data_IF_102648940693
#
_entry.id   IF_102648940693
#
_cell.length_a   1.000
_cell.length_b   1.000
_cell.length_c   1.000
_cell.angle_alpha   90.00
_cell.angle_beta   90.00
_cell.angle_gamma   90.00
#
_symmetry.space_group_name_H-M   'P 1'
#
loop_
_entity.id
_entity.type
_entity.pdbx_description
1 polymer ?
#
# COMPACT_ATOMS: atom_id res chain seq x y z
N UNK A 1 32.09 44.45 25.43
CA UNK A 1 30.64 44.69 24.68
C UNK A 1 30.77 43.23 24.04
N UNK A 2 30.70 42.28 24.30
CA UNK A 2 30.68 41.00 23.34
C UNK A 2 30.59 39.47 24.37
N UNK A 3 29.28 39.92 25.38
CA UNK A 3 29.29 38.31 25.69
C UNK A 3 27.83 38.17 25.62
N UNK A 4 26.82 38.07 24.83
CA UNK A 4 25.37 38.12 24.66
C UNK A 4 24.83 37.02 23.25
N UNK A 5 25.10 35.90 22.43
CA UNK A 5 25.03 35.66 22.11
C UNK A 5 24.92 33.87 21.81
N UNK A 6 25.44 33.39 22.89
CA UNK A 6 25.34 31.83 22.77
C UNK A 6 24.66 31.08 23.89
N UNK A 7 23.11 32.12 24.04
CA UNK A 7 22.44 30.94 24.89
C UNK A 7 20.71 30.40 24.48
N UNK A 8 20.84 30.29 22.90
CA UNK A 8 19.71 30.21 22.67
C UNK A 8 19.16 29.02 21.72
N UNK A 9 20.37 28.09 21.53
CA UNK A 9 20.38 27.09 20.73
C UNK A 9 20.13 25.70 21.26
N UNK A 10 19.97 25.21 22.31
CA UNK A 10 19.84 24.34 23.39
C UNK A 10 18.71 23.94 23.67
N UNK A 11 17.19 25.22 23.69
CA UNK A 11 16.69 24.74 24.25
C UNK A 11 15.42 23.68 23.06
N UNK A 12 15.75 23.37 22.21
CA UNK A 12 14.43 22.99 21.00
C UNK A 12 14.73 21.43 20.88
N UNK A 13 15.50 20.97 22.29
CA UNK A 13 15.84 19.37 21.54
C UNK A 13 14.62 18.57 22.44
N UNK A 14 14.46 19.26 23.84
CA UNK A 14 14.09 18.83 24.91
C UNK A 14 11.83 18.33 24.63
N UNK A 15 11.84 18.28 22.93
CA UNK A 15 10.33 18.14 22.85
C UNK A 15 10.03 16.77 23.01
N UNK A 16 8.87 16.43 24.33
CA UNK A 16 8.17 15.31 24.06
C UNK A 16 8.07 14.30 23.64
N UNK A 17 7.96 12.91 24.53
CA UNK A 17 7.44 11.63 24.12
C UNK A 17 6.24 12.11 24.55
N UNK A 18 5.41 12.81 23.70
CA UNK A 18 4.24 12.73 23.08
C UNK A 18 4.09 11.93 21.99
N UNK A 19 3.14 10.91 22.36
CA UNK A 19 2.83 9.27 21.86
C UNK A 19 2.84 9.64 20.47
N UNK A 20 3.29 8.94 19.64
CA UNK A 20 3.62 8.56 18.05
C UNK A 20 1.73 9.12 17.92
N UNK A 21 1.81 10.35 16.92
CA UNK A 21 0.28 10.26 16.21
C UNK A 21 0.34 8.72 15.14
N UNK A 22 -0.93 8.48 15.37
CA UNK A 22 -1.12 7.00 14.91
C UNK A 22 -0.42 6.25 13.91
N UNK A 23 0.56 5.46 14.48
CA UNK A 23 1.28 4.33 13.10
C UNK A 23 0.01 3.98 12.69
N UNK A 24 0.62 3.96 11.02
CA UNK A 24 -0.20 2.87 9.76
C UNK A 24 -0.22 1.61 10.53
N UNK A 25 -1.36 1.24 11.04
CA UNK A 25 -1.22 -0.43 11.44
C UNK A 25 -1.25 -1.25 9.72
N UNK A 26 -1.36 -0.62 8.89
CA UNK A 26 -1.79 -1.74 7.91
C UNK A 26 -0.41 -1.63 6.91
N UNK A 27 -0.14 -3.18 6.82
CA UNK A 27 0.64 -3.53 5.67
C UNK A 27 0.81 -3.19 4.65
N UNK A 28 0.24 -2.32 4.61
CA UNK A 28 0.17 -1.24 2.67
C UNK A 28 -0.05 -0.13 2.94
N UNK A 29 0.34 0.99 2.31
CA UNK A 29 -0.55 2.25 1.77
C UNK A 29 -1.89 1.83 0.83
N UNK A 30 -1.54 2.26 -0.19
CA UNK A 30 -2.66 2.37 -1.14
C UNK A 30 -2.39 1.13 -1.67
N UNK A 31 -1.35 0.97 -2.67
CA UNK A 31 -1.14 -0.54 -3.62
C UNK A 31 0.70 -1.12 -3.30
N UNK A 32 1.47 0.05 -2.44
CA UNK A 32 2.52 -0.44 -1.97
C UNK A 32 2.44 -1.06 -0.36
N UNK A 33 3.34 -2.32 -0.85
CA UNK A 33 3.73 -3.00 1.09
C UNK A 33 4.55 -1.89 1.35
N UNK A 34 4.09 -2.10 2.86
CA UNK A 34 5.30 -1.23 4.28
C UNK A 34 5.76 -2.57 5.21
N UNK A 35 6.85 -1.83 5.37
CA UNK A 35 7.75 -3.25 6.79
C UNK A 35 6.82 -3.24 7.64
N UNK A 36 5.59 -3.37 7.64
CA UNK A 36 4.89 -3.92 8.89
C UNK A 36 4.04 -4.92 8.61
N UNK A 37 3.61 -5.57 9.56
CA UNK A 37 2.57 -6.38 9.89
C UNK A 37 1.45 -6.30 10.85
N UNK A 38 0.79 -7.17 10.85
CA UNK A 38 -0.48 -7.43 12.18
C UNK A 38 0.56 -8.41 13.12
N UNK A 39 0.26 -8.00 14.50
CA UNK A 39 0.37 -8.46 15.80
C UNK A 39 -0.15 -9.42 15.52
N UNK A 40 0.52 -10.78 16.30
CA UNK A 40 -0.38 -11.94 16.87
C UNK A 40 -1.79 -12.25 17.31
N UNK A 41 -2.50 -12.91 16.68
CA UNK A 41 -4.23 -13.04 16.72
C UNK A 41 -5.10 -11.42 16.38
N UNK A 42 -4.07 -9.90 16.00
CA UNK A 42 -4.70 -9.95 14.85
C UNK A 42 -5.31 -9.98 13.95
N UNK A 43 -6.62 -9.65 13.01
CA UNK A 43 -6.75 -9.91 11.71
C UNK A 43 -7.66 -8.49 11.26
N UNK A 44 -7.44 -8.31 10.10
CA UNK A 44 -7.27 -7.33 8.99
C UNK A 44 -8.52 -7.55 7.79
N UNK A 45 -9.89 -6.94 8.14
CA UNK A 45 -10.76 -7.43 6.52
C UNK A 45 -10.90 -6.08 5.69
N UNK A 46 -10.87 -6.20 4.21
CA UNK A 46 -10.72 -4.84 3.64
C UNK A 46 -11.72 -5.15 2.33
N UNK A 47 -12.85 -4.03 2.04
CA UNK A 47 -13.30 -3.92 1.05
C UNK A 47 -12.76 -2.91 0.40
N UNK A 48 -12.86 -3.16 -0.93
CA UNK A 48 -12.40 -2.15 -1.95
C UNK A 48 -13.03 -2.07 -3.16
N UNK A 49 -14.00 -1.06 -3.06
CA UNK A 49 -14.71 -0.66 -4.70
C UNK A 49 -13.85 0.49 -5.20
N UNK A 50 -13.80 0.06 -6.30
CA UNK A 50 -13.11 0.47 -7.45
C UNK A 50 -13.81 0.39 -9.41
N UNK A 51 -12.90 1.09 -9.92
CA UNK A 51 -14.36 1.39 -11.29
C UNK A 51 -14.25 -0.14 -11.99
N UNK A 52 -15.63 0.17 -12.95
CA UNK A 52 -16.54 -0.72 -13.94
C UNK A 52 -17.01 -1.90 -12.44
N UNK A 53 -17.57 -0.88 -11.70
CA UNK A 53 -18.45 -1.96 -10.21
C UNK A 53 -17.81 -2.74 -9.44
N UNK A 54 -15.73 -2.49 -9.93
CA UNK A 54 -15.51 -3.74 -9.35
C UNK A 54 -15.66 -3.61 -7.58
N UNK A 55 -15.64 -4.83 -6.80
CA UNK A 55 -15.44 -5.07 -5.91
C UNK A 55 -14.18 -6.05 -5.39
N UNK A 56 -13.41 -5.55 -4.57
CA UNK A 56 -12.58 -6.45 -4.23
C UNK A 56 -12.24 -6.80 -2.25
N UNK A 57 -12.25 -8.21 -2.01
CA UNK A 57 -12.80 -8.43 -0.34
C UNK A 57 -11.20 -9.16 0.05
N UNK A 58 -10.51 -8.74 1.02
CA UNK A 58 -9.28 -9.24 1.54
C UNK A 58 -9.27 -9.43 3.25
N UNK A 59 -9.16 -10.50 3.38
CA UNK A 59 -8.61 -10.82 5.07
C UNK A 59 -7.26 -11.11 5.10
N UNK A 60 -6.30 -10.60 6.39
CA UNK A 60 -5.25 -10.72 6.35
C UNK A 60 -5.25 -11.49 7.97
N UNK A 61 -4.16 -11.73 8.40
CA UNK A 61 -4.46 -12.59 9.82
C UNK A 61 -2.71 -11.96 10.40
N UNK A 62 -2.32 -11.22 11.47
CA UNK A 62 -1.18 -11.74 11.74
C UNK A 62 -1.17 -13.33 12.68
N UNK A 63 -0.50 -14.49 12.05
CA UNK A 63 -0.26 -15.70 13.21
C UNK A 63 0.91 -15.47 13.54
N UNK A 64 2.22 -14.20 13.75
CA UNK A 64 2.71 -14.36 14.78
C UNK A 64 3.06 -12.86 14.67
N UNK A 65 4.19 -12.40 15.68
CA UNK A 65 4.25 -10.18 15.52
C UNK A 65 5.33 -10.02 14.22
N UNK A 66 5.33 -11.45 13.61
CA UNK A 66 6.47 -11.02 12.16
C UNK A 66 5.83 -11.39 10.79
N UNK A 67 5.00 -12.99 11.39
CA UNK A 67 4.39 -13.67 10.42
C UNK A 67 2.92 -13.30 9.43
N UNK A 68 2.26 -12.48 8.43
CA UNK A 68 1.14 -12.60 8.02
C UNK A 68 0.81 -13.12 6.85
N UNK A 69 -0.55 -13.79 7.27
CA UNK A 69 -1.03 -14.57 5.65
C UNK A 69 -2.32 -14.22 5.63
N UNK A 70 -2.97 -14.10 4.71
CA UNK A 70 -4.19 -14.11 3.83
C UNK A 70 -4.76 -14.20 2.58
N UNK A 71 -5.48 -14.13 2.37
CA UNK A 71 -6.39 -14.19 1.16
C UNK A 71 -7.29 -12.97 0.73
N UNK A 72 -7.64 -12.78 -0.85
CA UNK A 72 -8.41 -11.59 -1.62
C UNK A 72 -9.03 -12.53 -2.48
N UNK A 73 -10.27 -12.20 -3.24
CA UNK A 73 -10.86 -12.81 -3.80
C UNK A 73 -12.20 -11.07 -4.25
N UNK A 74 -12.54 -11.25 -5.59
CA UNK A 74 -13.05 -9.74 -6.08
C UNK A 74 -13.21 -10.33 -7.74
N UNK A 75 -13.96 -9.30 -8.27
CA UNK A 75 -13.97 -8.84 -9.73
C UNK A 75 -14.79 -7.91 -10.20
N UNK A 76 -15.16 -7.61 -11.63
CA UNK A 76 -15.49 -6.44 -12.11
C UNK A 76 -16.78 -7.19 -12.35
N UNK A 77 -18.25 -5.74 -12.67
CA UNK A 77 -19.25 -6.04 -12.85
C UNK A 77 -19.79 -6.46 -11.04
N UNK A 78 -19.61 -6.35 -10.45
CA UNK A 78 -19.89 -6.80 -9.31
C UNK A 78 -21.41 -6.04 -8.74
N UNK A 79 -21.32 -4.46 -9.06
CA UNK A 79 -22.07 -3.43 -8.82
C UNK A 79 -22.31 -2.96 -9.10
N UNK A 80 -24.40 -3.06 -9.73
CA UNK A 80 -24.42 -2.43 -11.31
C UNK A 80 -25.24 -3.00 -11.86
N UNK A 81 -25.45 -3.16 -13.30
CA UNK A 81 -25.99 -4.11 -14.28
C UNK A 81 -25.38 -4.42 -15.02
N UNK A 82 -25.28 -6.08 -15.19
CA UNK A 82 -24.19 -6.85 -15.80
C UNK A 82 -23.95 -8.12 -15.45
N UNK A 83 -23.15 -8.63 -16.27
CA UNK A 83 -22.62 -10.26 -16.05
C UNK A 83 -21.58 -9.90 -14.87
N UNK A 84 -21.08 -10.62 -13.64
CA UNK A 84 -19.99 -10.65 -13.13
C UNK A 84 -18.59 -10.70 -13.60
N UNK A 85 -17.70 -10.47 -13.92
CA UNK A 85 -16.54 -10.87 -14.19
C UNK A 85 -15.68 -11.27 -12.74
N UNK A 86 -15.81 -12.22 -12.64
CA UNK A 86 -14.74 -12.73 -10.82
C UNK A 86 -13.41 -13.03 -11.46
N UNK A 87 -12.31 -12.83 -10.65
CA UNK A 87 -10.97 -12.83 -10.75
C UNK A 87 -10.86 -14.80 -10.84
N UNK A 88 -9.83 -15.15 -11.36
CA UNK A 88 -9.97 -16.77 -11.74
C UNK A 88 -9.94 -17.56 -10.46
N UNK A 89 -9.16 -16.81 -9.26
CA UNK A 89 -9.46 -17.59 -8.11
C UNK A 89 -9.51 -16.74 -7.09
N UNK A 90 -9.07 -17.40 -5.82
CA UNK A 90 -8.63 -16.84 -4.75
C UNK A 90 -7.31 -16.35 -4.67
N UNK A 91 -6.34 -15.36 -4.38
CA UNK A 91 -5.16 -14.90 -4.24
C UNK A 91 -4.61 -14.76 -2.81
N UNK A 92 -3.35 -15.25 -2.63
CA UNK A 92 -2.39 -15.39 -1.48
C UNK A 92 -2.16 -14.17 -1.30
N UNK A 93 -1.74 -13.83 -0.05
CA UNK A 93 -0.58 -12.77 0.67
C UNK A 93 0.01 -13.40 1.61
N UNK A 94 1.26 -13.18 1.61
CA UNK A 94 2.11 -13.76 2.02
C UNK A 94 3.05 -12.59 2.64
N UNK A 95 3.69 -12.50 4.34
CA UNK A 95 4.58 -11.20 4.53
C UNK A 95 5.55 -11.90 5.59
N UNK A 96 6.43 -11.28 5.66
CA UNK A 96 7.41 -11.92 6.91
C UNK A 96 8.31 -10.72 7.10
N UNK A 97 7.93 -10.40 8.78
CA UNK A 97 8.75 -8.91 8.73
C UNK A 97 10.72 -9.23 9.60
N UNK A 98 11.20 -8.87 8.40
CA UNK A 98 12.60 -9.49 8.99
C UNK A 98 12.97 -8.87 9.95
N UNK A 99 13.12 -7.22 10.11
CA UNK A 99 13.42 -6.77 10.66
C UNK A 99 12.81 -5.28 11.48
N UNK A 100 12.21 -5.32 12.70
CA UNK A 100 11.49 -4.46 13.02
C UNK A 100 12.14 -3.16 13.10
N UNK A 101 11.09 -1.75 12.74
CA UNK A 101 11.84 -0.57 12.19
C UNK A 101 12.39 -0.25 13.71
N UNK A 102 13.53 0.45 14.13
CA UNK A 102 14.25 1.10 15.01
C UNK A 102 14.31 2.80 14.94
N UNK A 103 14.98 2.99 15.80
CA UNK A 103 15.07 4.54 16.00
C UNK A 103 16.40 4.90 14.73
N UNK A 104 17.76 4.34 14.64
CA UNK A 104 17.95 4.32 13.28
C UNK A 104 18.19 3.95 12.51
N UNK A 105 18.03 2.26 12.21
CA UNK A 105 17.48 1.54 11.11
C UNK A 105 15.67 1.49 10.75
N UNK A 106 15.66 1.28 9.17
CA UNK A 106 14.72 0.76 8.54
C UNK A 106 14.02 -0.61 9.22
N UNK A 107 12.79 -0.58 9.17
CA UNK A 107 11.94 -1.68 8.77
C UNK A 107 12.10 -2.58 7.70
N UNK A 108 12.27 -3.70 7.70
CA UNK A 108 12.80 -5.06 6.18
C UNK A 108 11.53 -5.95 6.16
N UNK A 109 10.74 -5.99 4.99
CA UNK A 109 9.90 -6.79 5.06
C UNK A 109 9.98 -7.79 4.08
N UNK A 110 9.67 -9.07 3.41
CA UNK A 110 9.77 -9.66 2.34
C UNK A 110 8.33 -9.89 2.48
N UNK A 111 7.68 -10.35 1.13
CA UNK A 111 6.54 -11.01 0.91
C UNK A 111 6.20 -12.01 -0.38
N UNK A 112 5.40 -12.15 -0.63
CA UNK A 112 4.23 -12.90 -1.64
C UNK A 112 3.04 -11.95 -1.30
N UNK A 113 2.76 -11.54 -2.77
CA UNK A 113 1.36 -11.63 -3.02
C UNK A 113 0.79 -11.48 -4.10
N UNK A 114 0.07 -12.42 -4.62
CA UNK A 114 -0.49 -12.73 -5.73
C UNK A 114 -1.57 -11.98 -6.65
N UNK A 115 -2.28 -10.97 -5.54
CA UNK A 115 -3.51 -10.46 -6.13
C UNK A 115 -2.68 -8.79 -6.62
N UNK A 116 -3.14 -8.58 -8.24
CA UNK A 116 -2.92 -7.47 -9.10
C UNK A 116 -4.19 -6.74 -8.97
N UNK A 117 -4.61 -5.16 -9.77
CA UNK A 117 -5.37 -4.53 -9.15
C UNK A 117 -6.05 -4.56 -10.76
N UNK A 118 -7.21 -3.92 -10.77
CA UNK A 118 -8.21 -3.76 -11.75
C UNK A 118 -8.55 -5.20 -11.95
N UNK A 119 -9.28 -5.11 -13.74
CA UNK A 119 -9.99 -6.86 -13.87
C UNK A 119 -8.80 -7.37 -14.03
N UNK A 120 -9.21 -8.69 -14.28
CA UNK A 120 -8.27 -10.11 -14.61
C UNK A 120 -8.54 -10.01 -15.74
N UNK A 121 -7.77 -10.26 -17.17
CA UNK A 121 -7.98 -10.48 -18.30
C UNK A 121 -7.33 -11.86 -18.48
N UNK A 122 -8.31 -12.76 -18.91
CA UNK A 122 -8.39 -14.34 -19.01
C UNK A 122 -7.29 -14.50 -20.52
N UNK A 123 -7.52 -13.36 -21.72
CA UNK A 123 -6.43 -13.78 -22.30
C UNK A 123 -4.97 -13.82 -22.44
N UNK A 124 -4.64 -12.51 -21.96
CA UNK A 124 -3.54 -12.28 -21.22
C UNK A 124 -3.20 -13.00 -19.70
N UNK A 125 -3.81 -13.59 -19.18
CA UNK A 125 -3.49 -14.11 -18.00
C UNK A 125 -2.90 -13.38 -16.77
N UNK A 126 -3.74 -12.27 -16.56
CA UNK A 126 -2.85 -11.18 -15.52
C UNK A 126 -3.66 -10.34 -15.42
N UNK A 127 -3.70 -9.49 -14.30
CA UNK A 127 -4.61 -8.15 -14.05
C UNK A 127 -4.25 -7.21 -15.16
N UNK A 128 -4.86 -5.81 -14.65
CA UNK A 128 -4.84 -4.95 -15.55
C UNK A 128 -3.51 -4.02 -15.15
N UNK A 129 -3.13 -4.18 -13.88
CA UNK A 129 -1.85 -3.72 -12.90
C UNK A 129 -1.67 -5.03 -12.37
N UNK A 130 -0.11 -5.69 -12.76
CA UNK A 130 0.24 -6.81 -12.33
C UNK A 130 0.37 -7.22 -10.58
N UNK A 131 0.53 -7.89 -10.46
CA UNK A 131 0.20 -8.38 -9.10
C UNK A 131 1.51 -8.09 -8.78
N UNK A 132 2.29 -7.83 -7.35
CA UNK A 132 3.68 -7.55 -6.68
C UNK A 132 4.60 -8.79 -6.59
N UNK A 133 3.36 -10.15 -6.67
CA UNK A 133 4.56 -11.66 -6.56
C UNK A 133 5.56 -11.29 -5.60
N UNK A 134 6.33 -11.71 -5.59
CA UNK A 134 7.89 -11.69 -4.43
C UNK A 134 8.07 -10.27 -4.53
N UNK A 135 8.23 -9.43 -3.09
CA UNK A 135 8.11 -8.47 -2.94
C UNK A 135 9.53 -8.17 -1.78
N UNK A 136 10.07 -7.07 -1.44
CA UNK A 136 10.81 -6.77 -0.68
C UNK A 136 10.75 -5.03 -0.32
N UNK A 137 10.75 -4.68 0.79
CA UNK A 137 10.19 -3.63 1.16
C UNK A 137 11.40 -2.56 2.37
N UNK A 138 11.35 -1.81 2.80
CA UNK A 138 12.19 -1.08 3.54
C UNK A 138 11.22 -0.10 3.73
N UNK A 139 10.80 0.32 5.28
CA UNK A 139 10.10 1.41 5.97
C UNK A 139 10.65 2.41 6.81
N UNK A 140 10.64 3.45 6.78
CA UNK A 140 10.96 4.28 7.58
C UNK A 140 10.18 5.67 8.11
N UNK A 141 9.88 5.67 9.31
CA UNK A 141 9.18 6.54 10.11
C UNK A 141 10.04 7.71 10.65
N UNK A 142 9.32 8.44 10.52
CA UNK A 142 10.44 10.17 11.29
C UNK A 142 9.18 10.79 12.06
N UNK A 143 9.67 11.60 12.87
CA UNK A 143 8.59 12.51 13.75
C UNK A 143 8.83 13.91 13.05
N UNK A 144 9.75 14.27 12.00
CA UNK A 144 9.84 15.03 11.07
C UNK A 144 8.88 15.68 10.95
N UNK A 145 8.15 17.18 10.89
CA UNK A 145 6.97 17.54 10.58
C UNK A 145 5.36 16.58 11.10
N UNK A 146 5.31 16.22 12.15
CA UNK A 146 4.69 15.50 12.96
C UNK A 146 4.04 14.18 12.70
N UNK A 147 5.16 13.76 11.93
CA UNK A 147 4.71 12.06 11.61
C UNK A 147 4.20 11.50 9.88
N UNK A 148 6.06 11.74 9.36
CA UNK A 148 6.02 11.08 8.06
C UNK A 148 6.84 9.69 7.64
N UNK A 149 6.44 8.89 7.07
CA UNK A 149 6.75 7.38 6.80
C UNK A 149 7.01 7.33 5.37
N UNK A 150 8.39 6.76 4.64
CA UNK A 150 9.30 6.48 3.64
C UNK A 150 9.41 5.24 3.74
N UNK A 151 8.50 4.48 2.54
CA UNK A 151 8.55 3.33 1.91
C UNK A 151 8.97 3.03 0.84
N UNK A 152 10.29 2.04 0.46
CA UNK A 152 10.10 1.67 -0.93
C UNK A 152 11.09 -0.12 -1.29
N UNK A 153 10.47 -0.11 -2.48
CA UNK A 153 10.89 -1.48 -2.15
C UNK A 153 11.35 -1.49 -3.70
N UNK A 154 11.19 -3.40 -4.21
CA UNK A 154 11.34 -3.92 -5.22
C UNK A 154 10.55 -5.17 -5.41
N UNK A 155 9.97 -5.61 -6.47
CA UNK A 155 9.20 -6.61 -6.87
C UNK A 155 9.23 -7.34 -7.88
N UNK A 156 9.21 -8.63 -8.01
CA UNK A 156 9.16 -9.94 -8.85
C UNK A 156 7.75 -10.25 -9.41
N UNK A 157 6.86 -10.17 -10.31
CA UNK A 157 5.30 -10.19 -10.66
C UNK A 157 5.66 -11.70 -11.61
N UNK A 158 5.07 -12.86 -10.93
CA UNK A 158 4.72 -14.12 -12.01
C UNK A 158 3.67 -13.92 -13.04
N UNK A 159 3.35 -12.69 -13.18
CA UNK A 159 2.14 -12.77 -14.17
C UNK A 159 3.61 -11.93 -15.60
N UNK A 160 4.26 -12.81 -15.83
CA UNK A 160 5.28 -12.45 -16.65
C UNK A 160 5.38 -12.77 -17.93
N UNK A 161 4.23 -13.65 -18.30
CA UNK A 161 4.61 -13.85 -19.86
C UNK A 161 5.01 -13.11 -20.87
N UNK A 162 5.26 -11.76 -20.76
CA UNK A 162 5.69 -10.92 -21.76
C UNK A 162 6.26 -10.18 -21.31
N UNK A 163 6.81 -9.99 -20.02
CA UNK A 163 8.05 -8.87 -19.29
C UNK A 163 8.22 -9.04 -18.06
N UNK A 164 9.40 -9.83 -17.81
CA UNK A 164 10.51 -10.24 -16.64
C UNK A 164 10.69 -9.59 -15.90
N UNK A 165 10.81 -8.12 -15.86
CA UNK A 165 11.95 -7.22 -15.50
C UNK A 165 11.38 -7.08 -13.88
N UNK A 166 12.46 -7.14 -13.25
CA UNK A 166 11.61 -6.32 -11.64
C UNK A 166 11.55 -5.37 -11.62
N UNK A 167 10.37 -4.86 -10.80
CA UNK A 167 9.81 -3.53 -10.35
C UNK A 167 10.29 -2.63 -8.96
N UNK A 168 10.03 -1.69 -9.23
CA UNK A 168 10.14 -1.08 -8.35
C UNK A 168 9.40 0.16 -7.86
N UNK A 169 8.92 0.34 -6.83
CA UNK A 169 7.88 0.82 -5.89
C UNK A 169 8.15 2.16 -4.79
N UNK A 170 7.55 3.00 -4.38
CA UNK A 170 7.90 3.89 -3.66
C UNK A 170 6.55 4.59 -2.79
N UNK A 171 6.71 4.95 -1.25
CA UNK A 171 5.72 5.22 -1.13
C UNK A 171 5.70 6.16 0.31
N UNK A 172 5.04 6.98 0.26
CA UNK A 172 5.07 8.14 1.38
C UNK A 172 3.48 8.21 2.08
N UNK A 173 3.72 8.31 3.62
CA UNK A 173 2.38 8.67 4.43
C UNK A 173 3.14 10.25 4.99
N UNK A 174 1.73 10.32 5.09
CA UNK A 174 1.91 12.17 5.98
C UNK A 174 0.60 12.17 7.40
N UNK A 175 0.98 11.87 8.50
CA UNK A 175 -0.17 11.70 9.57
C UNK A 175 -0.38 13.41 9.97
N UNK A 176 -1.37 14.14 9.34
CA UNK A 176 -2.41 15.10 9.90
C UNK A 176 -2.81 15.60 11.23
N UNK A 177 -3.01 14.93 11.38
CA UNK A 177 -3.56 14.65 13.16
C UNK A 177 -3.70 12.77 13.30
N UNK A 178 -3.98 12.75 14.53
CA UNK A 178 -4.01 11.10 14.98
C UNK A 178 -5.66 10.84 13.91
N UNK A 179 -5.92 11.10 13.30
CA UNK A 179 -7.54 10.17 12.94
C UNK A 179 -6.99 10.41 10.95
N UNK A 180 -6.46 11.42 10.75
CA UNK A 180 -5.92 11.78 9.27
C UNK A 180 -4.85 11.59 8.90
N UNK A 181 -4.81 10.82 7.76
CA UNK A 181 -2.86 10.57 6.38
C UNK A 181 -3.58 10.96 5.46
N UNK A 182 -2.56 11.56 4.84
CA UNK A 182 -2.55 11.54 3.64
C UNK A 182 -1.19 10.49 2.78
N UNK A 183 -1.55 10.08 1.65
CA UNK A 183 -1.02 8.66 1.23
C UNK A 183 -0.33 9.12 -0.20
N UNK A 184 0.81 8.77 -0.47
CA UNK A 184 1.33 8.70 -1.78
C UNK A 184 1.89 7.33 -2.37
N UNK A 185 1.53 6.79 -3.24
CA UNK A 185 2.80 5.99 -3.75
C UNK A 185 2.82 6.02 -5.02
N UNK A 186 4.06 5.20 -5.41
CA UNK A 186 4.47 5.17 -7.13
C UNK A 186 5.31 4.14 -7.34
N UNK A 187 4.29 3.24 -8.11
CA UNK A 187 5.07 2.11 -9.14
C UNK A 187 5.17 2.38 -10.45
N UNK A 188 6.76 2.00 -10.71
CA UNK A 188 7.31 2.39 -11.80
C UNK A 188 7.07 1.53 -13.03
N UNK A 189 6.26 0.49 -12.98
CA UNK A 189 5.70 -0.59 -13.89
C UNK A 189 6.44 -0.61 -15.02
N UNK A 190 8.26 -0.70 -15.01
CA UNK A 190 9.41 -1.02 -15.36
C UNK A 190 8.89 -2.32 -15.83
N UNK A 191 7.84 -3.35 -15.41
CA UNK A 191 8.05 -4.74 -15.35
C UNK A 191 6.64 -4.98 -16.59
N UNK A 192 5.97 -3.43 -16.81
CA UNK A 192 5.03 -3.47 -17.75
C UNK A 192 5.30 -1.91 -19.17
N UNK A 193 6.34 -2.89 -19.79
CA UNK A 193 7.07 -1.37 -20.47
C UNK A 193 7.27 -2.25 -22.13
N UNK A 194 6.92 -3.46 -22.29
CA UNK A 194 6.91 -4.51 -23.30
C UNK A 194 6.05 -3.89 -24.09
N UNK A 195 5.99 -4.72 -25.88
CA UNK A 195 5.40 -4.38 -26.72
C UNK A 195 4.01 -4.77 -26.40
N UNK A 196 3.15 -5.45 -25.26
CA UNK A 196 2.11 -6.00 -24.90
C UNK A 196 1.77 -5.32 -23.41
N UNK A 197 2.73 -4.22 -22.94
CA UNK A 197 2.16 -3.47 -22.24
C UNK A 197 0.88 -2.82 -22.20
N UNK A 198 0.25 -3.43 -21.05
CA UNK A 198 -0.98 -2.03 -20.43
C UNK A 198 -0.75 -0.88 -20.35
N UNK A 199 0.66 -0.69 -19.89
CA UNK A 199 0.81 0.97 -19.20
C UNK A 199 1.52 1.51 -20.69
N UNK A 200 1.47 2.86 -20.58
CA UNK A 200 2.12 3.94 -21.49
C UNK A 200 3.64 3.66 -21.07
N UNK A 201 4.18 3.67 -20.02
CA UNK A 201 5.60 3.44 -19.54
C UNK A 201 5.78 4.73 -18.62
N UNK A 202 4.92 4.90 -17.89
CA UNK A 202 4.81 6.51 -16.68
C UNK A 202 4.94 5.91 -16.11
N UNK A 203 4.65 5.00 -15.40
CA UNK A 203 4.46 4.20 -14.02
C UNK A 203 3.15 4.52 -13.37
N UNK A 204 3.14 3.95 -11.93
CA UNK A 204 1.28 4.26 -11.58
C UNK A 204 1.46 5.77 -10.46
N UNK A 205 1.22 6.05 -10.57
CA UNK A 205 1.05 7.62 -9.29
C UNK A 205 -0.61 7.34 -8.42
N UNK A 206 -0.56 7.18 -7.13
CA UNK A 206 -1.82 7.29 -6.63
C UNK A 206 -1.88 8.10 -5.40
N UNK A 207 -2.48 8.75 -4.97
CA UNK A 207 -2.87 9.48 -3.48
C UNK A 207 -3.80 9.24 -3.04
N UNK A 208 -3.72 9.51 -1.66
CA UNK A 208 -5.13 8.61 -1.11
C UNK A 208 -5.14 10.09 -0.01
N UNK A 209 -6.63 9.98 0.51
CA UNK A 209 -6.62 10.45 2.14
C UNK A 209 -7.46 9.22 2.73
N UNK A 210 -6.68 9.04 4.09
CA UNK A 210 -7.30 7.84 4.80
C UNK A 210 -7.76 8.89 6.43
N UNK A 211 -8.92 7.95 6.47
CA UNK A 211 -9.39 8.74 8.14
C UNK A 211 -9.57 7.10 8.37
N UNK A 212 -8.46 7.38 10.16
CA UNK A 212 -9.17 6.33 10.74
C UNK A 212 -9.88 6.34 12.22
N UNK A 213 -11.14 5.81 12.69
CA UNK A 213 -11.91 6.05 13.34
C UNK A 213 -11.40 5.05 14.72
N UNK A 214 -11.12 5.52 15.59
CA UNK A 214 -10.41 4.70 16.97
C UNK A 214 -9.72 3.39 16.32
N UNK A 215 -8.70 3.52 15.32
CA UNK A 215 -7.72 2.69 15.19
C UNK A 215 -8.41 1.20 15.02
N UNK A 216 -9.44 1.82 14.61
CA UNK A 216 -10.28 -0.10 14.35
C UNK A 216 -10.83 0.00 13.14
N UNK A 217 -11.74 1.18 12.79
CA UNK A 217 -11.88 0.97 11.06
C UNK A 217 -11.21 2.38 10.07
N UNK A 218 -10.85 1.72 9.45
CA UNK A 218 -10.12 3.27 8.48
C UNK A 218 -10.68 2.88 6.91
N UNK A 219 -11.39 4.31 6.64
CA UNK A 219 -11.95 4.93 5.46
C UNK A 219 -10.69 5.52 4.33
N UNK A 220 -10.71 5.02 3.71
CA UNK A 220 -9.55 5.60 2.47
C UNK A 220 -10.42 5.95 0.95
N UNK A 221 -10.10 7.22 0.51
CA UNK A 221 -10.54 7.61 -0.67
C UNK A 221 -8.90 7.54 -1.63
N UNK A 222 -9.06 7.05 -2.42
CA UNK A 222 -8.10 6.68 -3.54
C UNK A 222 -8.35 7.23 -4.83
N UNK A 223 -7.38 7.80 -5.45
CA UNK A 223 -7.09 8.63 -6.67
C UNK A 223 -6.22 8.03 -7.37
N UNK A 224 -6.19 7.38 -8.19
CA UNK A 224 -5.34 6.46 -8.81
C UNK A 224 -4.62 6.73 -10.21
N UNK A 225 -3.89 6.33 -10.63
CA UNK A 225 -3.25 6.33 -11.68
C UNK A 225 -3.09 7.87 -12.20
N UNK A 226 -2.84 8.97 -12.03
CA UNK A 226 -2.95 10.38 -11.78
C UNK A 226 -1.97 10.49 -13.39
N UNK A 227 -1.12 9.87 -13.40
CA UNK A 227 -0.37 9.92 -14.64
C UNK A 227 -0.94 9.29 -15.51
N UNK A 228 -2.24 8.46 -15.42
CA UNK A 228 -2.75 8.08 -17.07
C UNK A 228 -1.78 6.92 -17.49
N UNK A 229 -1.14 6.11 -16.83
CA UNK A 229 -0.36 5.20 -17.65
C UNK A 229 -1.25 3.58 -18.22
N UNK A 230 -2.48 3.56 -17.48
CA UNK A 230 -3.32 2.74 -18.35
C UNK A 230 -3.80 3.37 -19.91
N UNK A 231 -3.47 2.36 -20.96
CA UNK A 231 -4.10 3.01 -22.45
C UNK A 231 -5.59 2.37 -22.69
N UNK A 232 -6.09 1.55 -21.60
CA UNK A 232 -7.42 1.03 -21.46
C UNK A 232 -8.35 1.50 -21.22
N UNK A 233 -7.79 2.51 -19.74
CA UNK A 233 -8.96 3.33 -19.20
C UNK A 233 -8.54 4.73 -19.30
N UNK A 234 -8.76 6.09 -20.06
CA UNK A 234 -8.68 7.13 -19.97
C UNK A 234 -9.36 7.83 -18.87
N UNK A 235 -8.06 8.57 -18.50
CA UNK A 235 -8.17 9.54 -17.40
C UNK A 235 -7.87 8.53 -16.06
N UNK A 236 -7.52 9.33 -14.50
CA UNK A 236 -7.55 8.55 -13.85
C UNK A 236 -8.70 7.96 -12.78
N UNK A 237 -8.72 7.00 -11.98
CA UNK A 237 -9.90 6.47 -11.47
C UNK A 237 -10.25 6.84 -9.94
N UNK A 238 -10.89 6.89 -9.28
CA UNK A 238 -11.18 6.91 -7.93
C UNK A 238 -11.75 5.52 -7.22
N UNK A 239 -10.81 5.64 -6.47
CA UNK A 239 -11.64 3.55 -5.01
C UNK A 239 -11.85 4.36 -3.56
N UNK A 240 -12.55 3.31 -2.99
CA UNK A 240 -13.10 3.54 -1.96
C UNK A 240 -12.37 2.26 -1.34
N UNK A 241 -11.22 2.32 -0.12
CA UNK A 241 -11.32 1.03 0.80
C UNK A 241 -12.11 1.33 2.23
N UNK A 242 -12.50 0.13 3.06
CA UNK A 242 -12.92 -0.08 4.10
C UNK A 242 -12.32 -1.02 4.84
N UNK A 243 -11.43 -0.72 6.09
CA UNK A 243 -10.43 -1.62 6.43
C UNK A 243 -10.79 -1.58 7.70
N UNK A 244 -11.06 -3.07 8.19
CA UNK A 244 -11.25 -3.33 9.93
C UNK A 244 -10.00 -4.03 10.42
N UNK A 245 -9.70 -3.56 11.02
CA UNK A 245 -8.96 -4.35 12.49
C UNK A 245 -9.63 -4.43 13.42
N UNK A 246 -9.23 -6.03 13.71
CA UNK A 246 -9.84 -6.73 15.04
C UNK A 246 -9.08 -7.59 15.62
N UNK A 247 -9.18 -8.04 16.89
CA UNK A 247 -8.14 -9.26 17.50
C UNK A 247 -9.27 -10.27 17.56
N UNK A 248 -8.71 -11.22 17.49
CA UNK A 248 -9.21 -12.76 17.51
C UNK A 248 -9.40 -13.61 18.53
#
# INVERSE_FOLDING_TARGET
MKTAVRGVILSILTGSLLAQPGSLRLGQLIDVPVARTLFQGEMSAELRLYTKGGLLTSVLVGLTDRIGMGISYGGENIIGTGKPNMNLQPEAHIQYLLFSEQNLSPGIMIGFNSQGYGGYNRTTDRYAVKSRGFYAVLSKNTSFLGGLGMHGGFNWSPEQKDDKDPDLFFGIHKWINPELALLCDYDTAINDNDNKALGSGKGYLNVAVQWSFNQTLYIEFDWKDILENRDNLPGSSREIKMIYVTHL
#
